data_IF_958136373143
#
_entry.id   IF_958136373143
#
_cell.length_a   1.000
_cell.length_b   1.000
_cell.length_c   1.000
_cell.angle_alpha   90.00
_cell.angle_beta   90.00
_cell.angle_gamma   90.00
#
_symmetry.space_group_name_H-M   'P 1'
#
loop_
_entity.id
_entity.type
_entity.pdbx_description
1 polymer ?
#
# COMPACT_ATOMS: atom_id res chain seq x y z
N UNK A 1 -60.19 7.12 -52.95
CA UNK A 1 -59.86 5.93 -54.12
C UNK A 1 -58.67 5.05 -53.91
N UNK A 2 -58.51 4.01 -53.17
CA UNK A 2 -57.63 2.72 -53.15
C UNK A 2 -56.35 2.94 -53.99
N UNK A 3 -55.45 2.21 -53.40
CA UNK A 3 -54.85 1.22 -52.72
C UNK A 3 -53.35 0.72 -51.86
N UNK A 4 -52.73 0.15 -50.85
CA UNK A 4 -52.12 -0.62 -50.31
C UNK A 4 -50.77 -0.85 -51.22
N UNK A 5 -49.74 -0.39 -49.93
CA UNK A 5 -48.55 -1.62 -50.34
C UNK A 5 -47.80 -1.54 -49.18
N UNK A 6 -47.55 -2.52 -48.37
CA UNK A 6 -46.32 -2.75 -47.42
C UNK A 6 -44.89 -2.89 -48.00
N UNK A 7 -43.98 -2.36 -47.19
CA UNK A 7 -42.74 -3.14 -46.92
C UNK A 7 -41.97 -2.89 -45.47
N UNK A 8 -41.67 -3.50 -44.62
CA UNK A 8 -40.66 -3.51 -43.58
C UNK A 8 -39.09 -3.16 -43.83
N UNK A 9 -38.71 -2.15 -42.86
CA UNK A 9 -37.86 -1.35 -42.67
C UNK A 9 -36.98 -1.47 -41.39
N UNK A 10 -36.46 -1.95 -40.34
CA UNK A 10 -35.71 -1.83 -39.61
C UNK A 10 -35.15 -0.54 -38.58
N UNK A 11 -35.19 -1.20 -37.24
CA UNK A 11 -34.18 -0.20 -36.45
C UNK A 11 -34.79 0.54 -35.02
N UNK A 12 -35.00 -0.11 -34.10
CA UNK A 12 -34.95 -0.11 -32.63
C UNK A 12 -34.08 1.04 -32.13
N UNK A 13 -34.41 2.21 -31.87
CA UNK A 13 -33.72 3.21 -31.09
C UNK A 13 -33.55 2.66 -29.27
N UNK A 14 -32.75 1.52 -29.18
CA UNK A 14 -32.55 1.20 -27.59
C UNK A 14 -30.71 1.38 -27.10
N UNK A 15 -30.47 2.34 -26.45
CA UNK A 15 -29.47 1.81 -25.49
C UNK A 15 -28.18 1.71 -25.93
N UNK A 16 -27.43 2.70 -25.74
CA UNK A 16 -26.16 2.83 -25.76
C UNK A 16 -25.71 4.03 -24.41
N UNK A 17 -25.56 3.55 -23.24
CA UNK A 17 -25.75 4.32 -22.27
C UNK A 17 -24.91 4.03 -20.77
N UNK A 18 -25.70 2.65 -20.28
CA UNK A 18 -25.30 1.86 -18.77
C UNK A 18 -24.34 0.82 -18.77
N UNK A 19 -23.00 0.56 -19.51
CA UNK A 19 -22.51 -0.86 -19.10
C UNK A 19 -21.02 -0.38 -18.30
N UNK A 20 -20.51 1.31 -18.78
CA UNK A 20 -19.49 1.60 -18.00
C UNK A 20 -18.95 1.88 -16.95
N UNK A 21 -20.33 2.11 -15.55
CA UNK A 21 -20.57 2.69 -14.43
C UNK A 21 -20.02 1.41 -13.38
N UNK A 22 -20.60 0.63 -14.01
CA UNK A 22 -20.56 -1.09 -12.80
C UNK A 22 -19.30 -1.48 -12.60
N UNK A 23 -18.34 -1.34 -13.48
CA UNK A 23 -16.97 -2.50 -13.51
C UNK A 23 -15.92 -0.97 -12.98
N UNK A 24 -15.98 -0.14 -12.83
CA UNK A 24 -15.51 0.95 -11.56
C UNK A 24 -15.99 1.46 -10.64
N UNK A 25 -17.26 0.49 -10.00
CA UNK A 25 -17.90 0.66 -8.44
C UNK A 25 -17.57 -0.74 -7.98
N UNK A 26 -17.04 -1.57 -8.67
CA UNK A 26 -17.19 -2.87 -7.97
C UNK A 26 -15.52 -3.12 -7.94
N UNK A 27 -14.28 -2.34 -8.48
CA UNK A 27 -13.22 -2.16 -8.32
C UNK A 27 -13.20 -0.85 -6.96
N UNK A 28 -13.68 -0.19 -7.31
CA UNK A 28 -13.32 0.78 -5.94
C UNK A 28 -14.16 0.48 -4.79
N UNK A 29 -15.08 -0.39 -4.53
CA UNK A 29 -15.57 -1.24 -3.33
C UNK A 29 -14.41 -2.36 -2.84
N UNK A 30 -14.06 -2.73 -3.51
CA UNK A 30 -13.15 -3.78 -2.85
C UNK A 30 -11.90 -3.20 -2.59
N UNK A 31 -11.15 -2.43 -3.22
CA UNK A 31 -9.77 -1.41 -2.41
C UNK A 31 -10.58 -0.45 -1.09
N UNK A 32 -11.60 -0.25 -1.23
CA UNK A 32 -12.37 0.56 0.47
C UNK A 32 -12.27 -1.25 1.33
N UNK A 33 -13.14 -2.21 0.81
CA UNK A 33 -13.03 -3.06 1.71
C UNK A 33 -11.60 -3.54 2.16
N UNK A 34 -10.26 -4.01 1.58
CA UNK A 34 -9.27 -4.37 1.81
C UNK A 34 -8.66 -3.45 2.86
N UNK A 35 -8.86 -2.39 2.52
CA UNK A 35 -8.44 -0.88 3.08
C UNK A 35 -8.49 -0.63 4.49
N UNK A 36 -10.19 -0.82 4.54
CA UNK A 36 -10.62 -1.28 6.24
C UNK A 36 -10.07 -2.75 6.72
N UNK A 37 -10.07 -3.38 6.29
CA UNK A 37 -9.72 -4.98 6.73
C UNK A 37 -8.27 -5.05 7.59
N UNK A 38 -7.24 -4.27 6.70
CA UNK A 38 -5.94 -4.30 7.16
C UNK A 38 -5.74 -3.25 8.25
N UNK A 39 -6.89 -2.20 8.11
CA UNK A 39 -6.89 -1.15 8.86
C UNK A 39 -7.28 -1.97 10.10
N UNK A 40 -8.15 -2.70 10.24
CA UNK A 40 -8.52 -3.37 11.10
C UNK A 40 -7.56 -4.42 11.55
N UNK A 41 -7.24 -5.26 10.99
CA UNK A 41 -5.89 -6.57 11.81
C UNK A 41 -4.50 -5.60 11.96
N UNK A 42 -4.79 -4.49 11.91
CA UNK A 42 -3.62 -3.82 12.83
C UNK A 42 -3.89 -2.80 13.76
N UNK A 43 -4.88 -2.25 13.94
CA UNK A 43 -6.02 -1.91 14.94
C UNK A 43 -5.97 -3.06 16.05
N UNK A 44 -6.47 -4.16 15.64
CA UNK A 44 -6.57 -5.51 16.55
C UNK A 44 -5.13 -5.62 17.18
N UNK A 45 -4.07 -5.98 16.07
CA UNK A 45 -3.10 -6.05 17.07
C UNK A 45 -2.62 -4.85 17.83
N UNK A 46 -2.66 -3.43 17.89
CA UNK A 46 -2.75 -2.49 18.67
C UNK A 46 -3.59 -2.72 20.45
N UNK A 47 -4.31 -2.82 19.90
CA UNK A 47 -5.44 -3.69 21.46
C UNK A 47 -4.92 -4.60 21.80
N UNK A 48 -4.58 -5.23 21.21
CA UNK A 48 -4.21 -6.74 22.34
C UNK A 48 -3.03 -6.75 22.75
N UNK A 49 -1.81 -6.11 22.44
CA UNK A 49 -0.85 -4.84 23.16
C UNK A 49 -0.74 -4.16 24.01
N UNK A 50 -1.93 -3.06 23.66
CA UNK A 50 -2.58 -2.33 24.78
C UNK A 50 -3.55 -3.05 25.59
N UNK A 51 -4.21 -4.82 26.00
CA UNK A 51 -4.66 -5.14 26.36
C UNK A 51 -3.64 -6.06 27.52
N UNK A 52 -2.32 -6.21 27.42
CA UNK A 52 -1.67 -6.44 28.21
C UNK A 52 -1.50 -6.08 29.66
N UNK A 53 -1.46 -6.60 30.70
CA UNK A 53 -0.95 -5.92 32.10
C UNK A 53 0.17 -6.09 32.09
N UNK A 54 0.97 -7.10 31.97
CA UNK A 54 2.30 -7.26 31.91
C UNK A 54 3.35 -7.02 31.16
N UNK A 55 4.88 -6.87 31.42
CA UNK A 55 5.92 -6.68 30.35
C UNK A 55 6.00 -8.33 29.51
N UNK A 56 5.64 -9.13 30.25
CA UNK A 56 6.09 -10.36 29.79
C UNK A 56 4.88 -11.07 29.11
N UNK A 57 3.88 -10.81 29.16
CA UNK A 57 2.31 -10.76 28.13
C UNK A 57 2.64 -10.02 26.78
N UNK A 58 3.19 -9.00 26.77
CA UNK A 58 3.60 -7.84 25.65
C UNK A 58 4.69 -8.43 24.98
N UNK A 59 5.71 -9.16 25.32
CA UNK A 59 6.79 -10.04 24.86
C UNK A 59 6.03 -11.25 24.52
N UNK A 60 5.17 -11.88 24.69
CA UNK A 60 4.92 -13.10 23.71
C UNK A 60 3.93 -12.47 22.57
N UNK A 61 3.50 -11.49 23.10
CA UNK A 61 2.44 -11.12 22.37
C UNK A 61 3.60 -10.66 20.98
N UNK A 62 4.25 -10.01 21.25
CA UNK A 62 5.17 -9.46 19.80
C UNK A 62 5.93 -10.15 19.70
N UNK A 63 6.74 -11.31 20.00
CA UNK A 63 6.75 -12.06 19.61
C UNK A 63 6.46 -13.00 18.46
N UNK A 64 5.37 -13.91 19.07
CA UNK A 64 4.30 -14.36 17.80
C UNK A 64 4.08 -13.35 16.89
N UNK A 65 3.69 -11.71 16.64
CA UNK A 65 3.80 -11.24 15.60
C UNK A 65 5.23 -10.82 14.80
N UNK A 66 6.45 -10.65 15.34
CA UNK A 66 7.54 -10.60 14.75
C UNK A 66 7.32 -11.96 13.82
N UNK A 67 6.73 -13.30 14.46
CA UNK A 67 6.85 -14.64 13.77
C UNK A 67 6.26 -14.24 12.83
N UNK A 68 5.11 -13.53 12.48
CA UNK A 68 4.33 -13.78 11.64
C UNK A 68 4.57 -12.70 10.10
N UNK A 69 5.50 -11.27 11.19
CA UNK A 69 5.87 -11.00 10.19
C UNK A 69 7.05 -11.36 9.09
N UNK A 70 7.64 -12.09 9.84
CA UNK A 70 9.19 -12.92 9.40
C UNK A 70 8.24 -13.91 8.32
N UNK A 71 7.20 -14.46 8.44
CA UNK A 71 6.39 -15.43 7.40
C UNK A 71 6.16 -14.70 6.47
N UNK A 72 5.38 -13.86 6.26
CA UNK A 72 4.43 -12.66 5.69
C UNK A 72 5.81 -11.94 4.50
N UNK A 73 7.00 -11.85 4.76
CA UNK A 73 8.34 -10.91 3.83
C UNK A 73 8.69 -11.77 3.26
N UNK A 74 8.89 -13.52 3.82
CA UNK A 74 9.51 -14.22 2.84
C UNK A 74 7.75 -14.61 1.52
N UNK A 75 6.87 -14.30 1.55
CA UNK A 75 5.89 -14.58 0.25
C UNK A 75 6.54 -13.33 -0.82
N UNK A 76 6.41 -14.44 -1.93
CA UNK A 76 6.92 -13.57 -2.86
C UNK A 76 5.56 -12.13 -3.44
N UNK A 77 4.62 -12.46 -3.40
CA UNK A 77 3.34 -11.61 -3.64
C UNK A 77 3.08 -10.57 -2.81
N UNK A 78 3.66 -10.18 -1.43
CA UNK A 78 3.68 -9.15 -1.13
C UNK A 78 3.66 -8.04 -1.16
N UNK A 79 2.67 -7.19 -2.19
CA UNK A 79 2.77 -6.15 -2.74
C UNK A 79 1.79 -4.66 -2.08
N UNK A 80 1.85 -3.66 -2.47
CA UNK A 80 0.81 -3.08 -2.67
C UNK A 80 0.25 -2.77 -1.04
N UNK A 81 -0.90 -3.09 -1.04
CA UNK A 81 -1.74 -2.59 0.42
C UNK A 81 -1.17 -3.48 1.31
N UNK A 82 -1.24 -4.81 1.22
CA UNK A 82 -0.81 -5.93 2.47
C UNK A 82 0.68 -5.72 3.46
N UNK A 83 1.62 -4.93 1.78
CA UNK A 83 3.01 -4.59 2.16
C UNK A 83 3.34 -3.65 2.79
N UNK A 84 2.37 -2.36 2.43
CA UNK A 84 2.08 -1.54 3.64
C UNK A 84 1.75 -1.24 4.91
N UNK A 85 0.53 -2.60 5.38
CA UNK A 85 0.58 -2.77 6.31
C UNK A 85 1.12 -3.75 7.01
N UNK A 86 2.05 -4.47 6.79
CA UNK A 86 3.46 -5.48 7.35
C UNK A 86 4.28 -4.26 7.75
N UNK A 87 4.12 -3.57 6.51
CA UNK A 87 5.48 -2.33 7.32
C UNK A 87 5.27 -1.59 8.13
N UNK A 88 3.96 -0.85 8.36
CA UNK A 88 3.13 -0.25 9.50
C UNK A 88 3.13 -1.47 10.90
N UNK A 89 3.09 -2.67 10.82
CA UNK A 89 3.49 -3.11 11.91
C UNK A 89 4.43 -3.24 12.36
N UNK A 90 5.57 -3.53 11.51
CA UNK A 90 6.76 -3.61 11.59
C UNK A 90 7.63 -2.37 12.29
N UNK A 91 7.10 -1.46 11.81
CA UNK A 91 7.87 0.31 12.42
C UNK A 91 7.05 0.34 14.01
N UNK A 92 5.66 -0.25 14.00
CA UNK A 92 5.10 -0.30 15.72
C UNK A 92 6.19 -1.67 16.05
N UNK A 93 6.42 -2.67 16.16
CA UNK A 93 7.22 -3.14 16.55
C UNK A 93 8.77 -2.75 17.29
N UNK A 94 9.59 -1.96 16.05
CA UNK A 94 10.17 -1.00 16.44
C UNK A 94 10.70 0.14 17.52
N UNK A 95 8.86 0.91 17.15
CA UNK A 95 8.81 2.24 18.21
C UNK A 95 8.32 1.20 19.69
N UNK A 96 8.14 0.14 19.76
CA UNK A 96 8.16 -0.74 21.36
C UNK A 96 9.98 -1.14 21.61
N UNK A 97 10.65 -1.08 20.94
CA UNK A 97 12.49 -1.39 20.56
C UNK A 97 12.75 -2.99 20.51
N UNK A 98 12.06 -3.53 19.54
CA UNK A 98 12.12 -4.57 19.25
C UNK A 98 12.73 -4.72 17.21
N UNK A 99 14.06 -5.01 17.30
CA UNK A 99 14.83 -4.97 15.63
C UNK A 99 14.23 -5.73 14.83
N UNK A 100 13.97 -5.95 13.95
CA UNK A 100 13.27 -6.08 12.86
C UNK A 100 14.42 -5.95 10.92
N UNK A 101 15.32 -6.30 11.18
CA UNK A 101 15.86 -6.45 9.89
C UNK A 101 15.67 -7.07 9.04
N UNK A 102 14.54 -8.33 9.27
CA UNK A 102 14.36 -8.83 7.51
C UNK A 102 13.20 -7.87 7.02
N UNK A 103 12.72 -6.72 7.32
CA UNK A 103 11.24 -5.79 6.23
C UNK A 103 12.42 -5.05 5.56
N UNK A 104 13.67 -4.24 6.05
CA UNK A 104 13.84 -2.86 5.97
C UNK A 104 14.34 -2.97 4.07
N UNK A 105 14.62 -3.93 3.56
CA UNK A 105 15.30 -3.95 2.16
C UNK A 105 13.79 -3.86 1.62
N UNK A 106 12.59 -4.53 2.18
CA UNK A 106 11.15 -4.56 1.89
C UNK A 106 10.72 -2.69 1.82
N UNK A 107 10.94 -1.72 2.75
CA UNK A 107 10.54 -0.40 3.10
C UNK A 107 11.52 0.04 1.73
N UNK A 108 12.63 -0.14 1.40
CA UNK A 108 13.51 0.81 0.29
C UNK A 108 13.20 -0.25 -0.82
N UNK A 109 12.63 -0.98 -0.88
CA UNK A 109 12.01 -1.31 -2.49
C UNK A 109 10.66 -0.47 -2.61
N UNK A 110 9.85 -0.35 -1.34
CA UNK A 110 8.79 0.45 -1.49
C UNK A 110 8.61 2.45 -1.68
N UNK A 111 9.99 2.49 -1.27
CA UNK A 111 10.38 3.93 -1.81
C UNK A 111 10.35 4.20 -3.17
N UNK A 112 10.95 2.66 -3.81
CA UNK A 112 10.85 3.48 -5.68
C UNK A 112 9.41 3.15 -6.17
N UNK A 113 8.10 2.90 -5.10
CA UNK A 113 6.39 2.38 -6.13
C UNK A 113 6.65 3.87 -6.69
N UNK A 114 5.81 3.52 -8.02
CA UNK A 114 5.15 4.82 -8.54
C UNK A 114 4.20 5.55 -7.40
N UNK A 115 3.55 4.63 -7.13
CA UNK A 115 2.15 4.86 -6.17
C UNK A 115 2.73 5.70 -5.01
N UNK A 116 2.35 7.12 -4.69
CA UNK A 116 2.19 7.92 -3.76
C UNK A 116 2.69 7.83 -2.54
N UNK A 117 1.72 7.07 -2.41
CA UNK A 117 0.62 6.67 -0.94
C UNK A 117 1.72 5.63 -0.33
N UNK A 118 2.09 4.25 -1.35
CA UNK A 118 3.51 3.23 -1.08
C UNK A 118 4.47 4.28 -0.68
N UNK A 119 4.97 4.82 -1.67
CA UNK A 119 6.20 5.40 -1.56
C UNK A 119 6.53 6.40 -0.23
N UNK A 120 5.28 7.08 0.19
CA UNK A 120 5.20 7.73 1.52
C UNK A 120 5.45 6.95 2.78
N UNK A 121 4.73 5.58 3.13
CA UNK A 121 5.27 4.93 3.83
C UNK A 121 6.32 3.82 3.84
N UNK A 122 7.08 3.62 2.45
CA UNK A 122 8.42 3.51 2.70
C UNK A 122 9.37 4.53 3.00
N UNK A 123 9.56 5.75 2.65
CA UNK A 123 10.03 6.72 3.36
C UNK A 123 10.08 6.68 4.70
N UNK A 124 9.01 6.55 5.58
CA UNK A 124 8.41 6.95 6.65
C UNK A 124 9.03 5.99 7.60
N UNK A 125 9.02 4.70 6.82
CA UNK A 125 9.41 3.15 7.69
C UNK A 125 11.06 3.39 7.73
N UNK A 126 11.90 3.64 6.61
CA UNK A 126 12.98 3.77 6.30
C UNK A 126 13.60 5.04 6.67
N UNK A 127 13.00 5.77 7.57
CA UNK A 127 13.41 6.96 8.00
C UNK A 127 12.99 6.49 9.81
N UNK A 128 12.71 5.77 10.43
CA UNK A 128 12.42 5.12 11.41
C UNK A 128 12.86 3.69 11.88
N UNK A 129 12.89 2.76 11.36
CA UNK A 129 13.29 1.62 11.36
C UNK A 129 14.92 1.14 11.02
N UNK A 130 15.81 2.75 10.47
CA UNK A 130 17.12 2.65 9.66
C UNK A 130 18.15 3.39 10.69
N UNK A 131 19.08 2.80 11.39
CA UNK A 131 20.08 3.25 12.47
C UNK A 131 20.78 3.76 11.45
N UNK A 132 21.26 5.04 12.31
CA UNK A 132 22.29 5.43 11.99
C UNK A 132 23.69 4.75 11.17
N UNK A 133 24.10 3.83 12.01
CA UNK A 133 25.20 2.68 11.69
C UNK A 133 24.91 1.85 10.72
N UNK A 134 23.58 1.37 10.24
CA UNK A 134 23.67 0.69 9.70
C UNK A 134 23.68 0.57 7.86
N UNK A 135 24.42 -0.64 7.15
CA UNK A 135 24.77 -0.42 5.57
C UNK A 135 24.17 -0.14 4.73
N UNK A 136 22.12 0.03 5.10
CA UNK A 136 21.83 0.46 4.40
C UNK A 136 20.79 2.08 4.03
N UNK A 137 21.95 2.58 4.68
CA UNK A 137 22.39 4.38 4.72
C UNK A 137 22.46 4.81 3.46
N UNK A 138 23.06 3.76 2.83
CA UNK A 138 23.50 4.41 1.90
C UNK A 138 22.49 4.36 0.20
N UNK A 139 21.81 3.32 0.66
CA UNK A 139 21.01 2.84 -0.42
C UNK A 139 19.67 4.03 -0.49
N UNK A 140 19.42 4.27 1.01
CA UNK A 140 18.31 5.49 1.45
C UNK A 140 19.07 6.67 0.47
N UNK A 141 20.17 7.42 1.09
CA UNK A 141 20.81 8.33 0.37
C UNK A 141 20.61 8.55 -1.33
N UNK A 142 21.15 7.47 -1.74
CA UNK A 142 20.74 7.20 -3.59
C UNK A 142 19.18 7.55 -3.53
N UNK A 143 18.65 6.97 -3.18
CA UNK A 143 17.30 6.61 -3.47
C UNK A 143 16.59 7.98 -3.27
N UNK A 144 16.99 9.22 -2.01
CA UNK A 144 16.60 10.35 -1.76
C UNK A 144 17.52 11.36 -3.38
N UNK A 145 18.58 10.96 -3.12
CA UNK A 145 19.00 11.76 -4.63
C UNK A 145 18.30 11.58 -5.75
N UNK A 146 18.34 10.41 -6.35
CA UNK A 146 17.34 10.49 -7.13
C UNK A 146 16.11 11.00 -7.31
N UNK A 147 15.27 10.84 -6.22
CA UNK A 147 14.15 11.80 -6.16
C UNK A 147 14.25 13.67 -6.57
N UNK A 148 15.30 13.64 -5.91
CA UNK A 148 15.48 15.59 -5.90
C UNK A 148 15.83 15.77 -7.06
N UNK A 149 17.16 14.45 -7.89
CA UNK A 149 17.44 15.11 -9.26
C UNK A 149 16.24 15.12 -9.96
N UNK A 150 16.19 13.32 -10.13
CA UNK A 150 14.41 13.61 -10.92
C UNK A 150 13.58 15.20 -10.86
N UNK A 151 13.32 15.91 -9.57
CA UNK A 151 12.34 17.05 -9.51
C UNK A 151 13.52 18.28 -10.45
N UNK A 152 14.47 18.25 -10.21
CA UNK A 152 15.52 19.11 -11.21
C UNK A 152 14.87 19.27 -12.44
N UNK A 153 15.32 17.88 -12.77
CA UNK A 153 14.89 17.82 -14.59
C UNK A 153 13.75 18.13 -15.05
N UNK A 154 13.12 17.12 -14.21
CA UNK A 154 11.25 17.85 -15.10
C UNK A 154 10.47 19.31 -14.67
N UNK A 155 10.98 19.60 -13.67
CA UNK A 155 10.77 21.19 -13.57
C UNK A 155 11.79 21.90 -14.33
N UNK A 156 11.15 22.18 -15.11
CA UNK A 156 12.23 23.66 -16.27
C UNK A 156 10.88 24.05 -16.22
N UNK A 157 11.07 25.36 -15.31
CA UNK A 157 9.85 26.48 -15.74
C UNK A 157 9.87 26.45 -17.06
N UNK A 158 8.73 26.20 -18.01
CA UNK A 158 8.40 27.17 -18.94
C UNK A 158 8.62 28.72 -18.56
N UNK A 159 10.22 29.09 -19.67
CA UNK A 159 10.71 30.54 -19.42
C UNK A 159 9.52 30.90 -20.73
N UNK A 160 9.07 31.73 -20.25
CA UNK A 160 7.80 32.70 -20.70
C UNK A 160 8.49 34.16 -21.22
#
# INVERSE_FOLDING_TARGET
>A
MHILGSNVGHGLSVAAGDLGNSASKVAGNIGRSVSAILAKAFNDFVRLVAACETHEEEDIVIQAELANLKRKFREKDLRGNDLRETLIRMVYCEMLGYETPFGYLKAIELCSDPNIVNKKAGYITAALCIPPEHEFRFMIVNRLQMASSLARTTWKWPQR
#
